data_IF_497554664101
#
_entry.id   IF_497554664101
#
_cell.length_a   1.000
_cell.length_b   1.000
_cell.length_c   1.000
_cell.angle_alpha   90.00
_cell.angle_beta   90.00
_cell.angle_gamma   90.00
#
_symmetry.space_group_name_H-M   'P 1'
#
loop_
_entity.id
_entity.type
_entity.pdbx_description
1 polymer ?
#
# COMPACT_ATOMS: atom_id res chain seq x y z
N UNK A 1 -17.81 -11.36 -15.76
CA UNK A 1 -17.04 -12.43 -14.87
C UNK A 1 -18.15 -12.23 -13.19
N UNK A 2 -18.53 -13.07 -12.72
CA UNK A 2 -19.49 -12.89 -11.65
C UNK A 2 -18.62 -12.32 -10.40
N UNK A 3 -18.89 -11.57 -9.76
CA UNK A 3 -18.26 -11.26 -8.49
C UNK A 3 -16.82 -12.13 -7.77
N UNK A 4 -17.61 -13.24 -7.26
CA UNK A 4 -17.06 -14.16 -6.90
C UNK A 4 -15.95 -14.94 -7.63
N UNK A 5 -16.14 -15.02 -8.68
CA UNK A 5 -15.34 -15.64 -10.05
C UNK A 5 -13.66 -14.62 -9.89
N UNK A 6 -14.28 -13.41 -9.97
CA UNK A 6 -13.13 -12.36 -9.88
C UNK A 6 -12.19 -12.60 -8.71
N UNK A 7 -12.71 -12.07 -7.15
CA UNK A 7 -12.61 -12.46 -6.31
C UNK A 7 -11.30 -13.52 -5.65
N UNK A 8 -12.01 -15.10 -7.04
CA UNK A 8 -11.37 -16.07 -6.43
C UNK A 8 -10.04 -16.07 -7.46
N UNK A 9 -10.06 -15.68 -8.47
CA UNK A 9 -9.27 -15.51 -9.56
C UNK A 9 -7.66 -14.58 -8.95
N UNK A 10 -8.40 -13.22 -8.54
CA UNK A 10 -7.39 -12.51 -7.99
C UNK A 10 -6.78 -12.82 -6.61
N UNK A 11 -7.07 -13.55 -5.86
CA UNK A 11 -6.85 -13.90 -4.35
C UNK A 11 -5.96 -15.32 -4.82
N UNK A 12 -6.29 -15.98 -5.35
CA UNK A 12 -5.31 -17.46 -5.85
C UNK A 12 -4.22 -16.64 -6.86
N UNK A 13 -4.05 -16.05 -7.28
CA UNK A 13 -3.21 -15.42 -7.83
C UNK A 13 -1.79 -14.66 -7.56
N UNK A 14 -0.78 -14.76 -8.23
CA UNK A 14 0.46 -13.52 -7.06
C UNK A 14 0.34 -12.83 -6.52
N UNK A 15 -0.54 -11.76 -6.70
CA UNK A 15 -0.67 -10.70 -6.67
C UNK A 15 -2.30 -11.02 -5.06
N UNK A 16 -2.47 -12.45 -4.90
CA UNK A 16 -3.42 -12.18 -4.24
C UNK A 16 -3.14 -11.44 -2.39
N UNK A 17 -1.79 -12.45 -2.06
CA UNK A 17 -0.98 -12.13 -0.27
C UNK A 17 -0.93 -10.39 -0.58
N UNK A 18 -0.75 -9.31 -1.62
CA UNK A 18 -0.90 -7.87 -1.67
C UNK A 18 -2.17 -7.07 -1.60
N UNK A 19 -2.98 -8.04 -1.51
CA UNK A 19 -4.28 -7.35 -1.36
C UNK A 19 -5.24 -7.35 -0.47
N UNK A 20 -6.20 -6.85 -0.20
CA UNK A 20 -6.95 -6.82 1.00
C UNK A 20 -8.55 -7.14 0.73
N UNK A 21 -8.36 -8.68 1.13
CA UNK A 21 -10.03 -9.49 0.91
C UNK A 21 -11.63 -8.75 1.01
N UNK A 22 -10.95 -8.57 2.28
CA UNK A 22 -12.73 -7.23 2.79
C UNK A 22 -12.79 -6.29 1.69
N UNK A 23 -11.89 -5.19 1.02
CA UNK A 23 -11.88 -4.58 1.00
C UNK A 23 -12.06 -4.73 -0.70
N UNK A 24 -11.69 -5.71 -1.41
CA UNK A 24 -11.39 -5.82 -2.33
C UNK A 24 -13.30 -6.51 -2.92
N UNK A 25 -13.70 -7.22 -1.50
CA UNK A 25 -15.29 -7.47 -1.63
C UNK A 25 -16.06 -6.12 -1.72
N UNK A 26 -15.80 -4.95 -0.85
CA UNK A 26 -16.74 -4.43 -0.68
C UNK A 26 -16.58 -2.96 -2.10
N UNK A 27 -15.37 -3.00 -2.83
CA UNK A 27 -15.31 -2.72 -4.23
C UNK A 27 -15.84 -3.15 -4.94
N UNK A 28 -16.16 -4.50 -5.57
CA UNK A 28 -16.48 -5.48 -6.00
C UNK A 28 -18.31 -4.81 -5.75
N UNK A 29 -18.82 -4.95 -4.40
CA UNK A 29 -20.32 -4.71 -4.17
C UNK A 29 -20.79 -3.16 -5.30
N UNK A 30 -19.55 -1.91 -4.43
CA UNK A 30 -19.81 -0.49 -4.91
C UNK A 30 -20.01 -0.34 -6.69
N UNK A 31 -18.83 -1.34 -6.99
CA UNK A 31 -19.20 -1.18 -8.77
C UNK A 31 -19.75 -2.17 -9.59
N UNK A 32 -20.43 -3.17 -9.07
CA UNK A 32 -21.07 -4.14 -9.80
C UNK A 32 -21.27 -4.75 -11.18
N UNK A 33 -22.00 -2.98 -11.78
CA UNK A 33 -22.37 -2.78 -13.06
C UNK A 33 -20.59 -2.94 -14.34
N UNK A 34 -19.51 -2.13 -13.37
CA UNK A 34 -19.13 -2.04 -14.44
C UNK A 34 -17.84 -3.40 -14.70
N UNK A 35 -17.17 -3.92 -13.38
CA UNK A 35 -16.77 -5.46 -13.39
C UNK A 35 -17.27 -6.55 -14.21
N UNK A 36 -18.99 -6.25 -14.51
CA UNK A 36 -19.36 -7.60 -15.06
C UNK A 36 -18.83 -7.62 -16.57
N UNK A 37 -18.39 -6.64 -17.08
CA UNK A 37 -18.04 -6.09 -18.12
C UNK A 37 -16.30 -6.84 -18.62
N UNK A 38 -15.77 -7.19 -17.46
CA UNK A 38 -14.62 -7.42 -17.31
C UNK A 38 -14.02 -8.84 -17.64
N UNK A 39 -13.38 -8.59 -18.30
CA UNK A 39 -12.80 -10.70 -19.46
C UNK A 39 -11.65 -11.28 -18.05
N UNK A 40 -11.94 -12.55 -18.25
CA UNK A 40 -10.35 -13.48 -17.48
C UNK A 40 -9.51 -12.77 -18.02
N UNK A 41 -9.49 -12.75 -19.46
CA UNK A 41 -8.07 -12.39 -19.97
C UNK A 41 -7.87 -11.16 -19.80
N UNK A 42 -8.65 -9.88 -19.43
CA UNK A 42 -8.21 -8.56 -18.63
C UNK A 42 -8.07 -8.45 -17.45
N UNK A 43 -8.67 -9.65 -16.81
CA UNK A 43 -8.04 -10.08 -15.18
C UNK A 43 -6.80 -10.65 -15.28
N UNK A 44 -6.28 -11.17 -16.04
CA UNK A 44 -5.12 -11.90 -16.21
C UNK A 44 -4.22 -11.13 -16.86
N UNK A 45 -4.22 -10.46 -17.51
CA UNK A 45 -3.32 -8.84 -18.07
C UNK A 45 -3.39 -8.06 -16.47
N UNK A 46 -4.33 -7.87 -16.36
CA UNK A 46 -4.36 -6.77 -15.20
C UNK A 46 -3.44 -7.32 -14.02
N UNK A 47 -3.38 -8.58 -13.72
CA UNK A 47 -2.58 -9.42 -12.64
C UNK A 47 -1.41 -9.44 -13.04
N UNK A 48 -0.47 -9.80 -14.26
CA UNK A 48 0.41 -9.98 -14.77
C UNK A 48 1.46 -8.44 -14.92
N UNK A 49 0.26 -7.53 -15.28
CA UNK A 49 1.04 -6.40 -15.81
C UNK A 49 1.12 -5.25 -14.46
N UNK A 50 0.48 -5.59 -13.63
CA UNK A 50 0.07 -4.37 -12.10
C UNK A 50 1.45 -5.00 -11.23
N UNK A 51 2.20 -3.87 -10.74
CA UNK A 51 3.87 -3.64 -9.94
C UNK A 51 2.65 -3.56 -8.58
N UNK A 52 2.32 -4.38 -7.68
CA UNK A 52 2.30 -3.98 -5.96
C UNK A 52 2.89 -3.57 -5.50
N UNK A 53 3.35 -3.18 -4.37
CA UNK A 53 4.01 -3.18 -3.17
C UNK A 53 3.85 -4.03 -2.24
N UNK A 54 4.98 -4.64 -1.80
CA UNK A 54 5.03 -5.90 -0.83
C UNK A 54 4.82 -5.31 0.55
N UNK A 55 3.56 -5.53 1.43
CA UNK A 55 3.34 -5.19 2.39
C UNK A 55 4.22 -5.86 3.42
N UNK A 56 4.77 -6.94 3.09
CA UNK A 56 5.54 -7.23 4.79
C UNK A 56 6.91 -6.26 4.52
N UNK A 57 7.25 -5.75 2.67
CA UNK A 57 8.80 -4.80 3.04
C UNK A 57 8.43 -3.92 3.94
N UNK A 58 7.00 -3.24 3.19
CA UNK A 58 6.58 -2.19 4.06
C UNK A 58 6.71 -1.90 5.48
N UNK A 59 5.40 -2.95 5.74
CA UNK A 59 6.01 -3.26 7.77
C UNK A 59 7.31 -3.24 8.00
N UNK A 60 7.93 -4.32 7.70
CA UNK A 60 9.51 -3.91 8.40
C UNK A 60 9.76 -2.63 8.37
N UNK A 61 9.78 -2.02 7.47
CA UNK A 61 10.45 -0.79 7.15
C UNK A 61 10.10 0.31 8.41
N UNK A 62 8.71 0.13 7.71
CA UNK A 62 7.78 1.13 9.25
C UNK A 62 8.44 0.58 10.75
N UNK A 63 8.72 -0.86 10.88
CA UNK A 63 9.56 -1.31 11.88
C UNK A 63 10.72 -0.40 12.49
N UNK A 64 11.75 -0.38 11.57
CA UNK A 64 12.69 0.18 11.51
C UNK A 64 12.37 2.01 11.61
N UNK A 65 11.37 2.71 11.16
CA UNK A 65 11.40 3.76 11.32
C UNK A 65 9.34 4.04 10.45
N UNK A 66 8.99 4.22 11.44
CA UNK A 66 7.43 3.84 11.64
C UNK A 66 6.75 5.02 10.97
N UNK A 67 7.22 6.33 10.24
CA UNK A 67 6.95 7.18 9.51
C UNK A 67 6.89 7.05 7.90
N UNK A 68 8.13 6.33 7.62
CA UNK A 68 8.60 5.76 6.27
C UNK A 68 7.21 5.05 5.36
N UNK A 69 7.32 5.46 4.60
CA UNK A 69 6.14 5.10 3.73
C UNK A 69 4.82 6.04 3.26
N UNK A 70 4.49 6.80 4.43
CA UNK A 70 3.62 7.31 4.70
C UNK A 70 3.13 8.21 3.45
N UNK A 71 4.18 8.47 2.48
CA UNK A 71 4.29 9.44 1.48
C UNK A 71 3.14 8.39 0.47
N UNK A 72 3.68 7.45 0.17
CA UNK A 72 2.77 6.11 -0.45
C UNK A 72 1.28 6.99 -0.27
N UNK A 73 0.96 6.57 1.20
CA UNK A 73 -0.72 6.66 1.34
C UNK A 73 -1.46 8.46 1.20
N UNK A 74 -0.40 9.25 0.98
CA UNK A 74 -0.78 10.60 0.64
C UNK A 74 -0.65 10.86 -0.44
N UNK A 75 -0.51 9.69 -1.64
CA UNK A 75 -1.14 9.71 -3.07
C UNK A 75 -0.31 11.28 -3.66
N UNK A 76 1.04 11.34 -2.74
CA UNK A 76 1.87 12.73 -3.71
C UNK A 76 1.79 12.18 -5.07
N UNK A 77 1.46 13.01 -6.05
CA UNK A 77 1.82 13.46 -7.23
C UNK A 77 2.58 14.13 -7.64
N UNK A 78 3.88 14.07 -6.88
CA UNK A 78 5.06 14.53 -7.54
C UNK A 78 6.03 13.84 -6.55
N UNK A 79 7.08 13.09 -7.26
CA UNK A 79 8.09 12.38 -6.33
C UNK A 79 9.05 13.00 -5.47
N UNK A 80 9.27 14.05 -6.12
CA UNK A 80 9.86 15.12 -4.88
C UNK A 80 9.31 15.42 -3.99
N UNK A 81 7.88 15.73 -3.46
CA UNK A 81 7.18 15.59 -2.33
C UNK A 81 7.10 14.18 -1.93
N UNK A 82 7.10 13.39 -1.91
CA UNK A 82 7.09 11.64 -1.25
C UNK A 82 8.44 12.10 -0.41
N UNK A 83 9.86 11.77 -1.68
CA UNK A 83 11.26 12.17 -1.16
C UNK A 83 11.31 13.10 0.30
N UNK A 84 10.93 13.99 0.07
CA UNK A 84 10.76 15.30 1.16
C UNK A 84 9.91 14.84 2.46
N UNK A 85 9.00 14.15 2.06
CA UNK A 85 8.37 13.51 3.66
C UNK A 85 9.20 12.48 3.65
N UNK A 86 9.68 11.64 3.30
CA UNK A 86 10.09 9.99 4.01
C UNK A 86 11.45 11.06 4.23
N UNK A 87 12.58 11.85 3.68
CA UNK A 87 13.51 12.40 4.61
C UNK A 87 13.20 12.89 5.84
N UNK A 88 12.50 13.70 5.62
CA UNK A 88 12.20 14.44 7.05
C UNK A 88 11.71 13.72 8.06
N UNK A 89 10.98 12.59 7.41
CA UNK A 89 10.56 11.50 8.56
C UNK A 89 11.52 10.77 9.47
N UNK A 90 12.65 10.43 8.65
CA UNK A 90 13.65 9.40 9.37
C UNK A 90 14.22 10.65 10.05
N UNK A 91 14.72 12.21 9.65
CA UNK A 91 15.33 12.92 10.46
C UNK A 91 14.34 13.29 11.54
N UNK A 92 13.03 13.51 11.63
CA UNK A 92 12.43 13.48 12.70
C UNK A 92 11.98 12.47 13.58
N UNK A 93 12.58 10.95 13.15
CA UNK A 93 12.33 10.00 13.92
C UNK A 93 13.49 9.82 15.06
N UNK A 94 14.93 9.72 13.81
CA UNK A 94 16.32 10.26 14.29
C UNK A 94 16.56 10.87 15.63
N UNK A 95 16.04 12.23 15.50
CA UNK A 95 15.63 12.99 16.80
C UNK A 95 15.26 12.39 17.66
N UNK A 96 14.10 12.01 17.89
CA UNK A 96 13.26 11.19 19.05
C UNK A 96 13.64 9.84 19.36
N UNK A 97 14.56 9.37 18.83
CA UNK A 97 15.19 7.83 19.26
C UNK A 97 16.71 8.81 20.54
N UNK A 98 17.17 10.15 19.70
CA UNK A 98 18.56 10.33 20.49
C UNK A 98 17.50 10.99 21.54
N UNK A 99 16.88 11.59 21.79
CA UNK A 99 15.99 12.31 23.02
C UNK A 99 15.24 11.17 24.04
N UNK A 100 14.78 10.20 23.44
CA UNK A 100 14.12 8.69 23.96
C UNK A 100 15.19 8.62 24.96
N UNK A 101 16.51 8.00 24.15
CA UNK A 101 17.87 7.55 24.71
C UNK A 101 18.49 8.26 25.71
N UNK A 102 18.25 9.72 25.57
CA UNK A 102 18.48 10.73 26.47
C UNK A 102 17.81 10.88 28.14
N UNK A 103 16.58 10.52 27.67
CA UNK A 103 15.72 10.40 28.78
C UNK A 103 15.61 9.01 29.77
N UNK A 104 15.61 7.98 29.36
CA UNK A 104 16.23 6.68 29.40
C UNK A 104 17.33 7.09 30.48
N UNK A 105 18.74 7.42 30.07
CA UNK A 105 19.96 7.27 30.76
C UNK A 105 19.93 7.92 31.63
N UNK A 106 19.24 9.34 31.82
CA UNK A 106 18.98 10.27 33.10
C UNK A 106 18.27 9.72 33.86
N UNK A 107 17.15 9.18 33.79
CA UNK A 107 16.43 8.32 34.48
C UNK A 107 16.37 6.92 35.10
N UNK A 108 17.52 6.72 34.41
CA UNK A 108 18.32 4.88 34.71
C UNK A 108 17.00 3.63 34.49
N UNK A 109 15.98 4.19 33.45
CA UNK A 109 15.25 2.91 33.26
C UNK A 109 14.88 3.06 31.81
N UNK A 110 14.85 1.83 31.17
CA UNK A 110 14.74 1.59 30.26
C UNK A 110 13.41 1.79 29.19
N UNK A 111 12.54 2.63 29.96
CA UNK A 111 10.71 2.61 30.13
C UNK A 111 10.27 3.55 28.71
N UNK A 112 11.21 4.63 28.10
CA UNK A 112 10.79 5.07 27.21
C UNK A 112 10.87 4.22 25.91
N UNK A 113 12.09 3.43 26.04
CA UNK A 113 12.64 2.62 24.85
C UNK A 113 11.25 1.64 24.57
N UNK A 114 10.83 0.84 25.88
CA UNK A 114 9.78 0.01 25.80
C UNK A 114 8.89 0.64 25.30
N UNK A 115 7.82 1.71 25.35
CA UNK A 115 7.10 2.47 24.67
C UNK A 115 7.42 2.48 23.30
N UNK A 116 8.62 2.97 22.61
CA UNK A 116 8.48 3.00 21.48
C UNK A 116 8.70 2.04 20.31
N UNK A 117 9.60 0.74 21.28
CA UNK A 117 9.23 -0.54 20.70
C UNK A 117 8.17 -1.51 20.44
N UNK A 118 7.26 -1.15 21.14
CA UNK A 118 5.79 -1.15 21.03
C UNK A 118 4.98 -0.25 20.24
N UNK A 119 5.28 1.16 19.46
CA UNK A 119 4.63 1.73 19.00
C UNK A 119 5.36 1.01 17.74
N UNK A 120 6.57 1.12 17.45
CA UNK A 120 7.22 0.48 16.21
C UNK A 120 6.41 -0.95 16.05
N UNK A 121 6.18 -1.54 16.41
CA UNK A 121 5.28 -3.04 16.31
C UNK A 121 4.34 -2.89 16.16
N UNK A 122 3.31 -1.65 16.56
CA UNK A 122 1.99 -1.52 16.46
C UNK A 122 1.70 -1.15 15.09
N UNK A 123 2.91 0.23 14.78
CA UNK A 123 3.08 0.69 13.10
C UNK A 123 3.56 -0.62 12.16
N UNK A 124 4.15 -1.26 11.98
CA UNK A 124 4.66 -2.29 11.29
C UNK A 124 3.50 -2.65 10.94
N UNK A 125 2.49 -3.34 11.94
CA UNK A 125 1.14 -3.98 11.67
C UNK A 125 0.33 -3.68 11.25
N UNK A 126 -0.01 -2.35 11.31
CA UNK A 126 -0.72 -0.68 10.86
C UNK A 126 -0.15 -0.29 9.16
N UNK A 127 1.02 -0.35 9.19
CA UNK A 127 1.47 -0.25 8.04
C UNK A 127 0.88 -1.64 6.72
N UNK A 128 1.22 -2.52 7.43
CA UNK A 128 1.13 -3.86 6.46
C UNK A 128 -0.48 -3.95 5.73
N UNK A 129 -1.33 -3.49 7.24
CA UNK A 129 -3.00 -3.27 6.79
C UNK A 129 -3.34 -2.69 5.36
N UNK A 130 -2.34 -0.80 5.85
CA UNK A 130 -3.00 0.39 4.95
C UNK A 130 -2.29 -0.34 3.70
N UNK A 131 -1.15 -0.81 3.69
CA UNK A 131 -0.34 -1.33 2.04
C UNK A 131 -1.35 -2.16 1.23
N UNK A 132 -2.11 -2.98 1.82
CA UNK A 132 -2.75 -3.80 1.21
C UNK A 132 -4.17 -3.35 1.16
N UNK A 133 -4.82 -2.44 1.85
CA UNK A 133 -6.03 -1.63 1.07
C UNK A 133 -5.97 -0.50 -0.01
N UNK A 134 -4.47 -0.21 -0.15
CA UNK A 134 -3.97 0.80 -0.83
C UNK A 134 -3.66 0.26 -1.89
N UNK A 135 -3.08 -0.83 -2.22
CA UNK A 135 -2.83 -1.96 -3.42
C UNK A 135 -4.15 -2.31 -3.79
N UNK A 136 -5.33 -3.01 -3.24
CA UNK A 136 -6.54 -3.14 -3.26
C UNK A 136 -7.42 -1.79 -4.41
N UNK A 137 -7.02 -0.90 -3.29
CA UNK A 137 -7.36 0.63 -4.41
C UNK A 137 -6.73 0.62 -5.62
N UNK A 138 -5.93 0.25 -5.74
CA UNK A 138 -4.91 1.00 -7.19
C UNK A 138 -5.40 -0.01 -8.44
N UNK A 139 -5.37 -1.41 -7.76
CA UNK A 139 -5.87 -2.55 -8.84
C UNK A 139 -6.85 -2.37 -9.28
N UNK A 140 -8.18 -2.12 -8.55
CA UNK A 140 -9.49 -1.64 -8.64
C UNK A 140 -9.57 -0.38 -9.46
N UNK A 141 -9.08 0.50 -9.24
CA UNK A 141 -8.95 1.80 -9.81
C UNK A 141 -8.08 1.31 -11.64
N UNK A 142 -7.43 0.46 -11.71
CA UNK A 142 -6.50 -0.15 -12.82
C UNK A 142 -7.72 -0.52 -13.38
N UNK A 143 -8.40 -1.52 -12.87
CA UNK A 143 -9.63 -2.52 -13.50
C UNK A 143 -10.84 -1.42 -14.64
N UNK A 144 -11.07 -0.19 -13.44
CA UNK A 144 -11.96 0.42 -13.93
C UNK A 144 -11.47 1.37 -15.17
N UNK A 145 -10.51 1.78 -15.41
CA UNK A 145 -9.78 2.68 -16.33
C UNK A 145 -9.82 1.49 -17.81
N UNK A 146 -9.29 0.48 -17.49
CA UNK A 146 -9.19 -0.96 -18.69
C UNK A 146 -10.73 -0.79 -19.51
N UNK A 147 -11.62 -0.92 -18.11
CA UNK A 147 -13.21 -1.36 -19.11
C UNK A 147 -13.74 -0.02 -19.85
N UNK A 148 -13.74 1.16 -19.08
CA UNK A 148 -14.00 2.77 -19.65
C UNK A 148 -13.46 2.56 -21.03
N UNK A 149 -12.06 2.47 -20.99
CA UNK A 149 -10.86 3.08 -22.33
C UNK A 149 -11.10 1.65 -23.62
N UNK A 150 -11.56 0.66 -23.06
CA UNK A 150 -11.51 -0.18 -24.26
C UNK A 150 -10.40 -0.85 -24.70
N UNK A 151 -9.12 -0.87 -24.21
CA UNK A 151 -7.86 -0.75 -24.49
C UNK A 151 -6.80 -0.72 -23.21
N UNK A 152 -5.91 -2.11 -24.03
CA UNK A 152 -4.93 -2.12 -23.07
C UNK A 152 -3.59 -1.38 -22.94
N UNK A 153 -3.70 -0.19 -24.07
CA UNK A 153 -2.37 0.48 -23.77
C UNK A 153 -3.00 2.05 -22.87
N UNK A 154 -4.06 2.68 -22.55
CA UNK A 154 -4.68 3.04 -21.79
C UNK A 154 -4.50 2.59 -20.35
N UNK A 155 -4.49 1.55 -19.81
CA UNK A 155 -4.18 1.13 -18.95
C UNK A 155 -2.23 1.30 -18.26
N UNK A 156 -1.73 0.75 -19.41
CA UNK A 156 -0.33 0.61 -19.50
C UNK A 156 -0.16 2.08 -19.07
N UNK A 157 -0.76 3.31 -19.71
CA UNK A 157 -0.15 4.81 -19.53
C UNK A 157 -0.77 5.55 -18.51
N UNK A 158 -2.00 4.27 -17.99
CA UNK A 158 -2.52 4.91 -16.26
C UNK A 158 -1.08 4.41 -15.60
N UNK A 159 -0.93 3.23 -15.75
CA UNK A 159 0.01 2.46 -14.73
C UNK A 159 1.42 3.25 -14.53
N UNK A 160 1.76 3.63 -16.38
CA UNK A 160 3.21 4.08 -15.76
C UNK A 160 3.10 6.10 -15.39
N UNK A 161 1.85 6.33 -15.44
CA UNK A 161 1.83 7.46 -14.64
C UNK A 161 1.64 7.24 -13.27
N UNK A 162 0.54 6.34 -12.76
CA UNK A 162 0.85 6.25 -11.08
C UNK A 162 2.13 5.59 -10.81
N UNK A 163 3.57 5.12 -11.77
CA UNK A 163 4.45 4.92 -11.10
C UNK A 163 5.65 6.09 -11.62
N UNK A 164 5.21 7.11 -12.35
CA UNK A 164 5.96 8.32 -12.11
C UNK A 164 5.99 8.96 -10.92
N UNK A 165 7.40 8.42 -10.09
CA UNK A 165 7.15 8.91 -8.23
C UNK A 165 7.34 10.72 -8.98
#
# INVERSE_FOLDING_TARGET
MEKEEICKVVLESEIGRYISKPDLLELLELEKNNFEKLTEQDLNFMIANRKLRNPELMGFLSLMCPLVGRSYFYGANSKRYAELIDNSSVLLYAFLIGTCTAIDIVNNAPIVWAIVVVFNLVMSVYTRYCTKVTNTKYFMASCSVLIDNNGSDAVKDFIKNQERP
#
